data_IF_494021172220
#
_entry.id   IF_494021172220
#
_cell.length_a   1.000
_cell.length_b   1.000
_cell.length_c   1.000
_cell.angle_alpha   90.00
_cell.angle_beta   90.00
_cell.angle_gamma   90.00
#
_symmetry.space_group_name_H-M   'P 1'
#
loop_
_entity.id
_entity.type
_entity.pdbx_description
1 polymer ?
#
# COMPACT_ATOMS: atom_id res chain seq x y z
N UNK A 1 -90.13 -13.86 -15.38
CA UNK A 1 -90.47 -14.55 -14.51
C UNK A 1 -89.71 -15.28 -13.34
N UNK A 2 -89.23 -14.19 -12.29
CA UNK A 2 -89.85 -14.45 -10.92
C UNK A 2 -89.37 -15.91 -10.62
N UNK A 3 -88.84 -16.79 -9.37
CA UNK A 3 -88.03 -15.74 -8.42
C UNK A 3 -87.84 -15.95 -7.24
N UNK A 4 -86.93 -16.24 -6.19
CA UNK A 4 -86.82 -16.79 -4.70
C UNK A 4 -86.49 -18.33 -4.77
N UNK A 5 -85.37 -19.12 -3.77
CA UNK A 5 -85.35 -18.52 -2.54
C UNK A 5 -84.14 -18.76 -1.94
N UNK A 6 -83.77 -18.35 -0.97
CA UNK A 6 -82.39 -18.48 -0.44
C UNK A 6 -81.70 -19.74 0.73
N UNK A 7 -80.89 -19.52 1.08
CA UNK A 7 -79.23 -20.26 2.17
C UNK A 7 -79.33 -21.21 2.56
N UNK A 8 -78.89 -22.32 3.40
CA UNK A 8 -78.39 -22.62 3.98
C UNK A 8 -76.83 -23.18 4.19
N UNK A 9 -75.71 -22.30 4.41
CA UNK A 9 -74.87 -22.93 5.52
C UNK A 9 -73.47 -23.54 5.60
N UNK A 10 -72.62 -23.40 5.77
CA UNK A 10 -71.20 -23.92 5.57
C UNK A 10 -69.58 -23.15 5.45
N UNK A 11 -69.65 -22.50 6.78
CA UNK A 11 -68.36 -21.88 6.65
C UNK A 11 -67.26 -22.89 7.03
N UNK A 12 -66.23 -22.79 6.11
CA UNK A 12 -64.84 -22.86 7.07
C UNK A 12 -63.29 -22.74 5.96
N UNK A 13 -62.68 -21.46 6.16
CA UNK A 13 -61.36 -21.20 6.15
C UNK A 13 -60.75 -21.67 4.70
N UNK A 14 -60.02 -20.58 4.74
CA UNK A 14 -58.32 -20.39 3.69
C UNK A 14 -57.51 -21.42 4.67
N UNK A 15 -56.59 -22.46 3.78
CA UNK A 15 -55.03 -22.11 3.88
C UNK A 15 -54.49 -22.03 2.54
N UNK A 16 -53.49 -21.55 2.11
CA UNK A 16 -52.14 -20.91 1.57
C UNK A 16 -51.53 -22.15 1.81
N UNK A 17 -51.04 -23.11 0.80
CA UNK A 17 -49.73 -24.58 1.00
C UNK A 17 -48.76 -23.84 -0.18
N UNK A 18 -48.47 -23.01 -0.14
CA UNK A 18 -46.99 -23.01 -1.41
C UNK A 18 -45.84 -23.86 -0.51
N UNK A 19 -45.84 -24.81 -1.76
CA UNK A 19 -44.79 -26.33 -1.32
C UNK A 19 -43.63 -25.18 -1.32
N UNK A 20 -43.09 -25.11 -0.17
CA UNK A 20 -41.47 -24.95 -0.11
C UNK A 20 -40.96 -26.09 0.86
N UNK A 21 -40.93 -26.81 0.09
CA UNK A 21 -40.44 -28.56 0.95
C UNK A 21 -38.88 -28.07 0.76
N UNK A 22 -38.23 -27.01 1.87
CA UNK A 22 -36.82 -27.06 2.28
C UNK A 22 -36.44 -28.31 2.69
N UNK A 23 -36.01 -29.42 2.34
CA UNK A 23 -35.05 -30.55 2.62
C UNK A 23 -34.46 -29.88 3.89
N UNK A 24 -34.68 -30.33 5.15
CA UNK A 24 -33.29 -29.87 6.17
C UNK A 24 -32.27 -30.64 5.98
N UNK A 25 -31.24 -29.67 5.92
CA UNK A 25 -30.36 -30.80 6.01
C UNK A 25 -29.93 -31.13 7.27
N UNK A 26 -28.88 -32.51 7.26
CA UNK A 26 -29.22 -33.37 8.41
C UNK A 26 -29.19 -32.72 9.51
N UNK A 27 -29.13 -31.40 10.15
CA UNK A 27 -29.46 -31.21 11.86
C UNK A 27 -27.99 -30.81 12.19
N UNK A 28 -27.02 -31.20 11.07
CA UNK A 28 -25.45 -31.10 11.97
C UNK A 28 -25.40 -29.39 11.85
N UNK A 29 -25.08 -29.12 12.71
CA UNK A 29 -24.10 -27.80 13.14
C UNK A 29 -22.35 -28.19 13.56
N UNK A 30 -21.50 -26.88 12.78
CA UNK A 30 -20.26 -26.92 13.60
C UNK A 30 -20.40 -25.60 14.31
N UNK A 31 -19.38 -25.77 15.71
CA UNK A 31 -19.05 -24.46 16.52
C UNK A 31 -17.75 -24.19 16.73
N UNK A 32 -17.18 -22.87 16.35
CA UNK A 32 -15.64 -22.97 16.89
C UNK A 32 -15.82 -21.99 17.84
N UNK A 33 -14.90 -22.63 19.12
CA UNK A 33 -14.84 -21.78 20.29
C UNK A 33 -16.03 -21.97 21.41
N UNK A 34 -17.00 -22.83 21.03
CA UNK A 34 -18.38 -22.56 21.28
C UNK A 34 -19.78 -22.18 20.75
N UNK A 35 -19.19 -21.28 19.60
CA UNK A 35 -20.44 -20.06 18.90
C UNK A 35 -20.30 -20.83 17.32
N UNK A 36 -21.45 -20.96 17.17
CA UNK A 36 -22.06 -21.85 15.61
C UNK A 36 -21.79 -20.54 14.80
N UNK A 37 -21.62 -19.27 15.15
CA UNK A 37 -21.55 -17.66 14.21
C UNK A 37 -20.15 -17.94 13.49
N UNK A 38 -19.60 -17.37 12.51
CA UNK A 38 -18.73 -16.77 12.21
C UNK A 38 -18.31 -15.70 13.35
N UNK A 39 -17.03 -15.73 13.30
CA UNK A 39 -16.46 -14.95 14.27
C UNK A 39 -15.20 -13.87 14.02
N UNK A 40 -14.72 -13.56 14.84
CA UNK A 40 -13.96 -12.49 14.41
C UNK A 40 -12.72 -12.61 15.62
N UNK A 41 -11.64 -13.13 16.03
CA UNK A 41 -10.89 -13.26 17.21
C UNK A 41 -9.38 -12.32 16.74
N UNK A 42 -9.40 -10.75 17.86
CA UNK A 42 -8.73 -10.58 18.00
C UNK A 42 -7.64 -10.38 18.67
N UNK A 43 -6.44 -10.21 18.24
CA UNK A 43 -5.14 -10.77 18.98
C UNK A 43 -3.92 -10.10 18.38
N UNK A 44 -2.48 -10.76 19.26
CA UNK A 44 -1.73 -10.01 19.06
C UNK A 44 -0.73 -10.86 18.43
N UNK A 45 0.44 -9.88 17.43
CA UNK A 45 1.79 -10.74 17.03
C UNK A 45 2.79 -12.08 18.10
N UNK A 46 3.32 -12.67 17.99
CA UNK A 46 4.41 -13.26 18.77
C UNK A 46 3.32 -13.97 19.78
N UNK A 47 1.81 -13.98 20.26
CA UNK A 47 0.98 -15.32 20.82
C UNK A 47 1.03 -16.39 20.08
N UNK A 48 0.65 -17.70 20.93
CA UNK A 48 -0.16 -18.36 20.54
C UNK A 48 -1.89 -18.40 20.77
N UNK A 49 -2.04 -19.08 19.63
CA UNK A 49 -3.73 -19.09 19.80
C UNK A 49 -4.22 -20.53 18.99
N UNK A 50 -5.06 -21.11 20.04
CA UNK A 50 -5.48 -22.38 19.67
C UNK A 50 -7.09 -22.30 19.45
N UNK A 51 -7.62 -22.76 18.02
CA UNK A 51 -8.58 -23.05 18.03
C UNK A 51 -9.42 -24.64 17.97
N UNK A 52 -10.66 -24.51 18.94
CA UNK A 52 -11.45 -25.68 18.64
C UNK A 52 -12.31 -25.51 18.13
N UNK A 53 -13.14 -26.60 16.88
CA UNK A 53 -13.92 -26.91 15.91
C UNK A 53 -14.73 -28.43 16.91
N UNK A 54 -15.79 -28.29 16.72
CA UNK A 54 -16.71 -28.91 17.79
C UNK A 54 -17.88 -29.35 16.08
N UNK A 55 -18.66 -30.76 16.77
CA UNK A 55 -19.80 -31.05 15.97
C UNK A 55 -21.00 -30.81 17.38
N UNK A 56 -22.04 -29.88 16.65
CA UNK A 56 -23.42 -29.64 17.60
C UNK A 56 -24.62 -30.93 17.06
N UNK A 57 -25.22 -31.42 17.96
CA UNK A 57 -26.26 -31.87 17.60
C UNK A 57 -26.15 -33.17 16.96
N UNK A 58 -25.17 -33.74 16.92
CA UNK A 58 -24.80 -35.14 16.08
C UNK A 58 -24.12 -35.75 16.94
N UNK A 59 -24.67 -37.31 17.16
CA UNK A 59 -24.48 -38.58 17.62
C UNK A 59 -23.42 -39.22 16.83
N UNK A 60 -23.18 -38.82 15.55
CA UNK A 60 -22.44 -39.50 14.74
C UNK A 60 -20.56 -39.61 15.08
N UNK A 61 -20.14 -40.71 14.29
CA UNK A 61 -18.09 -40.36 14.48
C UNK A 61 -18.28 -39.66 13.01
N UNK A 62 -17.56 -38.01 13.16
CA UNK A 62 -17.93 -37.29 12.05
C UNK A 62 -16.33 -36.85 11.96
N UNK A 63 -15.69 -36.41 10.68
CA UNK A 63 -14.58 -35.83 10.60
C UNK A 63 -14.45 -35.03 10.45
N UNK A 64 -13.67 -33.99 10.95
CA UNK A 64 -13.49 -32.31 10.70
C UNK A 64 -12.16 -32.12 10.35
N UNK A 65 -11.80 -31.43 9.18
CA UNK A 65 -10.74 -30.90 8.60
C UNK A 65 -10.91 -29.36 8.78
N UNK A 66 -9.42 -28.64 9.04
CA UNK A 66 -8.83 -27.38 9.03
C UNK A 66 -8.53 -26.80 7.79
N UNK A 67 -9.00 -25.55 7.30
CA UNK A 67 -8.50 -25.03 6.28
C UNK A 67 -8.05 -23.61 6.88
N UNK A 68 -6.76 -23.20 6.24
CA UNK A 68 -6.18 -21.66 6.27
C UNK A 68 -6.37 -20.96 4.92
N UNK A 69 -7.17 -20.00 5.24
CA UNK A 69 -7.11 -19.31 3.57
C UNK A 69 -8.57 -20.19 2.52
N UNK A 70 -7.65 -20.27 1.52
CA UNK A 70 -7.69 -21.11 0.77
C UNK A 70 -7.59 -22.34 0.80
N UNK A 71 -6.29 -22.74 1.34
CA UNK A 71 -4.82 -23.69 1.48
C UNK A 71 -5.76 -24.71 2.83
N UNK A 72 -5.09 -25.85 2.84
CA UNK A 72 -5.33 -26.93 3.76
C UNK A 72 -4.17 -26.58 4.70
N UNK A 73 -4.48 -26.73 6.01
CA UNK A 73 -3.18 -26.92 7.11
C UNK A 73 -2.79 -28.58 7.49
N UNK A 74 -2.08 -28.75 7.03
CA UNK A 74 -0.93 -29.76 7.52
C UNK A 74 -1.60 -30.16 9.33
N UNK A 75 -2.36 -30.73 9.72
CA UNK A 75 -2.92 -31.19 10.93
C UNK A 75 -2.02 -32.64 10.80
N UNK A 76 -1.08 -32.04 11.87
CA UNK A 76 -0.10 -33.32 12.11
C UNK A 76 -0.68 -34.18 13.36
N UNK A 77 -1.38 -33.37 14.19
CA UNK A 77 -1.69 -33.96 15.64
C UNK A 77 -2.90 -33.41 16.20
N UNK A 78 -4.08 -34.13 16.14
CA UNK A 78 -5.43 -33.86 17.06
C UNK A 78 -6.81 -33.87 16.14
N UNK A 79 -7.23 -34.52 15.37
CA UNK A 79 -8.42 -34.77 14.79
C UNK A 79 -8.55 -35.91 16.10
N UNK A 80 -9.92 -35.84 16.82
CA UNK A 80 -10.58 -36.76 17.24
C UNK A 80 -12.09 -36.65 16.28
N UNK A 81 -12.51 -37.92 16.68
CA UNK A 81 -14.28 -38.24 16.03
C UNK A 81 -14.61 -36.95 16.41
N UNK A 82 -16.18 -35.58 16.12
CA UNK A 82 -16.45 -35.16 16.01
C UNK A 82 -15.89 -33.15 16.68
N UNK A 83 -14.65 -33.73 17.05
CA UNK A 83 -13.72 -32.47 17.63
C UNK A 83 -12.53 -32.91 16.85
N UNK A 84 -11.72 -31.18 16.55
CA UNK A 84 -10.47 -30.55 16.27
C UNK A 84 -9.82 -29.99 16.62
N UNK A 85 -8.65 -29.56 16.61
CA UNK A 85 -8.42 -28.42 17.08
C UNK A 85 -6.90 -27.84 16.15
N UNK A 86 -6.43 -26.52 16.23
CA UNK A 86 -5.70 -26.45 15.43
C UNK A 86 -4.76 -24.70 16.27
N UNK A 87 -3.72 -25.13 16.74
CA UNK A 87 -3.19 -24.01 17.29
C UNK A 87 -1.22 -23.25 16.09
N UNK A 88 -2.06 -21.92 16.20
CA UNK A 88 -1.55 -20.99 15.19
C UNK A 88 -0.13 -20.39 16.06
N UNK A 89 1.18 -20.84 15.60
CA UNK A 89 1.94 -20.56 17.01
C UNK A 89 3.40 -20.07 15.77
N UNK A 90 4.14 -19.10 15.95
CA UNK A 90 3.54 -17.78 16.62
C UNK A 90 2.37 -17.05 15.68
N UNK A 91 1.43 -16.87 16.14
CA UNK A 91 0.12 -15.84 15.20
C UNK A 91 1.40 -14.27 14.58
N UNK A 92 1.23 -14.42 13.84
CA UNK A 92 2.44 -13.20 12.99
C UNK A 92 1.45 -12.17 12.18
N UNK A 93 1.95 -11.23 12.11
CA UNK A 93 1.13 -9.73 10.87
C UNK A 93 0.30 -10.44 9.83
N UNK A 94 1.20 -10.95 9.48
CA UNK A 94 0.81 -11.61 7.84
C UNK A 94 -0.57 -12.86 8.22
N UNK A 95 -1.07 -13.21 9.46
CA UNK A 95 -2.09 -13.50 9.53
C UNK A 95 -3.57 -13.02 9.69
N UNK A 96 -2.86 -11.35 9.62
CA UNK A 96 -4.19 -10.80 9.64
C UNK A 96 -4.89 -10.62 8.73
N UNK A 97 -6.45 -10.97 8.75
CA UNK A 97 -7.71 -11.57 7.81
C UNK A 97 -7.47 -12.51 7.33
N UNK A 98 -7.14 -13.46 7.87
CA UNK A 98 -6.74 -14.61 7.25
C UNK A 98 -7.83 -15.30 7.69
N UNK A 99 -8.75 -16.27 7.46
CA UNK A 99 -9.87 -17.01 7.86
C UNK A 99 -9.21 -18.64 8.07
N UNK A 100 -9.54 -18.94 9.33
CA UNK A 100 -9.55 -20.42 9.66
C UNK A 100 -10.88 -21.09 9.48
N UNK A 101 -11.04 -21.53 8.62
CA UNK A 101 -12.35 -22.53 8.34
C UNK A 101 -12.49 -24.38 8.70
N UNK A 102 -13.39 -24.42 9.76
CA UNK A 102 -13.23 -26.09 9.96
C UNK A 102 -14.33 -26.27 9.23
N UNK A 103 -14.34 -27.49 8.15
CA UNK A 103 -15.38 -27.92 7.27
C UNK A 103 -15.48 -29.36 8.10
N UNK A 104 -16.87 -30.19 7.43
CA UNK A 104 -17.01 -31.26 7.29
C UNK A 104 -16.78 -32.11 6.20
N UNK A 105 -15.98 -33.28 6.77
CA UNK A 105 -15.43 -33.90 5.39
C UNK A 105 -16.19 -34.39 4.88
N UNK A 106 -17.33 -35.19 4.77
CA UNK A 106 -18.37 -35.47 4.50
C UNK A 106 -19.19 -34.64 3.72
N UNK A 107 -19.21 -33.67 3.80
CA UNK A 107 -20.08 -32.72 3.29
C UNK A 107 -19.32 -31.46 3.63
N UNK A 108 -18.41 -30.72 2.62
CA UNK A 108 -18.16 -29.48 2.75
C UNK A 108 -18.58 -28.37 2.47
N UNK A 109 -19.79 -28.41 2.52
CA UNK A 109 -21.05 -27.32 2.36
C UNK A 109 -21.26 -26.61 3.99
N UNK A 110 -21.29 -27.67 5.36
CA UNK A 110 -21.13 -27.52 6.13
C UNK A 110 -19.60 -27.72 6.59
N UNK A 111 -20.01 -25.93 7.05
CA UNK A 111 -18.45 -25.00 8.07
C UNK A 111 -18.34 -23.79 8.36
N UNK A 112 -17.60 -23.37 8.97
CA UNK A 112 -17.31 -22.43 9.75
C UNK A 112 -16.45 -21.57 10.23
N UNK A 113 -16.30 -20.35 10.15
CA UNK A 113 -14.80 -19.43 9.89
C UNK A 113 -14.67 -18.64 11.30
N UNK A 114 -13.62 -18.86 11.87
CA UNK A 114 -13.04 -17.56 12.26
C UNK A 114 -12.11 -16.73 11.30
N UNK A 115 -12.32 -15.48 11.56
CA UNK A 115 -11.01 -14.67 11.03
C UNK A 115 -10.65 -14.19 11.90
N UNK A 116 -8.83 -13.92 11.73
CA UNK A 116 -8.20 -13.22 13.03
C UNK A 116 -8.13 -11.71 12.32
N UNK A 117 -8.25 -10.95 13.43
CA UNK A 117 -7.45 -9.60 13.73
C UNK A 117 -6.57 -9.58 14.35
N UNK A 118 -5.40 -9.30 13.94
CA UNK A 118 -4.16 -8.87 14.55
C UNK A 118 -3.37 -7.80 14.23
N UNK A 119 -3.87 -7.29 15.80
CA UNK A 119 -3.56 -5.81 16.04
C UNK A 119 -2.24 -5.72 16.54
N UNK A 120 -1.72 -4.61 15.93
CA UNK A 120 -0.27 -4.08 16.24
C UNK A 120 -0.14 -2.56 16.30
N UNK A 121 0.75 -1.96 16.73
CA UNK A 121 1.12 -0.26 16.77
C UNK A 121 1.76 -0.48 15.51
N UNK A 122 1.33 1.00 14.92
CA UNK A 122 1.88 1.53 13.84
C UNK A 122 3.79 1.22 13.47
N UNK A 123 4.00 0.76 12.44
CA UNK A 123 5.43 0.72 12.22
C UNK A 123 5.95 1.46 10.37
N UNK A 124 6.84 2.35 11.02
CA UNK A 124 7.18 3.20 9.81
C UNK A 124 8.51 2.99 9.01
N UNK A 125 8.55 2.72 7.37
CA UNK A 125 9.83 2.72 7.22
C UNK A 125 9.69 3.59 5.67
N UNK A 126 11.28 3.93 5.11
CA UNK A 126 11.48 5.41 4.29
C UNK A 126 12.62 5.93 4.47
N UNK A 127 13.15 6.10 3.19
CA UNK A 127 14.36 6.19 2.73
C UNK A 127 14.86 7.89 2.49
N UNK A 128 15.38 8.64 3.15
CA UNK A 128 15.93 10.13 2.54
C UNK A 128 15.73 9.95 1.02
N UNK A 129 15.47 11.02 0.29
CA UNK A 129 15.72 11.55 -0.99
C UNK A 129 17.11 11.50 -1.13
N UNK A 130 17.69 11.27 -2.41
CA UNK A 130 18.87 11.95 -2.96
C UNK A 130 18.76 13.71 -3.05
N UNK A 131 20.15 14.06 -2.35
CA UNK A 131 20.01 15.81 -3.08
C UNK A 131 19.19 16.37 -4.18
N UNK A 132 18.21 17.46 -4.30
CA UNK A 132 17.72 17.62 -5.72
C UNK A 132 17.82 19.17 -6.10
N UNK A 133 18.38 19.30 -7.23
CA UNK A 133 18.60 20.71 -7.67
C UNK A 133 17.19 21.86 -7.81
N UNK A 134 17.03 22.65 -7.68
CA UNK A 134 15.93 23.83 -7.44
C UNK A 134 15.35 23.40 -8.92
N UNK A 135 14.18 23.62 -8.86
CA UNK A 135 12.99 23.44 -9.83
C UNK A 135 12.50 22.04 -10.37
N UNK A 136 13.14 21.07 -9.77
CA UNK A 136 13.00 19.51 -9.91
C UNK A 136 11.92 19.21 -8.77
N UNK A 137 11.12 18.16 -9.09
CA UNK A 137 9.90 17.17 -8.13
C UNK A 137 10.77 16.53 -7.59
N UNK A 138 10.57 16.77 -5.85
CA UNK A 138 10.93 15.60 -4.93
C UNK A 138 9.70 14.44 -4.56
N UNK A 139 9.96 13.18 -4.28
CA UNK A 139 8.76 12.87 -3.76
C UNK A 139 9.78 11.70 -2.58
N UNK A 140 8.82 11.96 -1.31
CA UNK A 140 9.28 11.64 0.56
C UNK A 140 8.12 10.23 0.57
N UNK A 141 8.50 9.07 0.52
CA UNK A 141 7.70 7.84 0.42
C UNK A 141 7.80 7.76 1.85
N UNK A 142 6.52 7.56 2.71
CA UNK A 142 6.91 6.53 4.05
C UNK A 142 5.92 5.46 3.81
N UNK A 143 6.37 4.37 4.14
CA UNK A 143 5.36 3.49 4.25
C UNK A 143 5.20 2.75 5.49
N UNK A 144 4.01 2.34 5.93
CA UNK A 144 2.97 2.30 7.18
C UNK A 144 2.42 1.18 7.10
N UNK A 145 2.85 0.24 7.79
CA UNK A 145 2.15 -1.03 8.58
C UNK A 145 1.86 -0.84 9.86
N UNK A 146 0.15 -0.72 9.94
CA UNK A 146 -0.69 -0.67 11.10
C UNK A 146 -1.76 -1.67 11.20
N UNK A 147 -2.41 -2.53 12.13
CA UNK A 147 -3.54 -2.61 12.79
C UNK A 147 -3.82 -2.26 13.61
N UNK A 148 -4.93 -1.75 14.19
CA UNK A 148 -6.12 -0.64 13.45
C UNK A 148 -5.33 0.82 12.72
N UNK A 149 -5.73 0.30 11.15
CA UNK A 149 -5.08 1.32 10.50
C UNK A 149 -4.52 2.78 11.14
N UNK A 150 -3.66 3.52 10.65
CA UNK A 150 -3.06 4.73 11.58
C UNK A 150 -3.66 6.22 10.58
N UNK A 151 -3.99 7.01 11.55
CA UNK A 151 -3.61 8.26 11.18
C UNK A 151 -2.55 9.21 10.94
N UNK A 152 -2.29 9.29 9.28
CA UNK A 152 -0.90 9.67 9.12
C UNK A 152 -1.00 11.27 9.31
N UNK A 153 -0.07 12.21 9.55
CA UNK A 153 0.17 13.62 9.33
C UNK A 153 1.63 13.81 8.50
N UNK A 154 2.05 14.81 7.98
CA UNK A 154 3.44 15.57 7.88
C UNK A 154 3.97 16.51 8.53
N UNK A 155 4.75 16.63 9.03
CA UNK A 155 5.98 17.89 9.40
C UNK A 155 6.49 18.31 8.44
N UNK A 156 7.03 19.68 9.22
CA UNK A 156 7.95 20.06 8.39
C UNK A 156 8.81 20.81 9.05
N UNK A 157 10.11 20.76 9.80
CA UNK A 157 10.48 21.36 10.67
C UNK A 157 9.64 21.57 12.38
N UNK A 158 9.48 20.42 12.52
CA UNK A 158 8.34 20.30 13.77
C UNK A 158 7.28 21.31 13.61
N UNK A 159 6.54 21.54 12.59
CA UNK A 159 5.52 21.95 12.51
C UNK A 159 4.21 21.30 11.42
N UNK A 160 3.35 21.26 11.27
CA UNK A 160 2.27 20.50 10.66
C UNK A 160 2.00 21.12 9.34
N UNK A 161 2.54 20.32 8.32
CA UNK A 161 2.94 21.12 7.12
C UNK A 161 1.34 21.29 6.59
N UNK A 162 1.12 22.82 6.53
CA UNK A 162 -0.50 23.05 6.05
C UNK A 162 -0.28 23.11 4.50
N UNK A 163 -0.99 22.18 3.74
CA UNK A 163 -1.12 21.87 2.22
C UNK A 163 -1.92 23.25 1.05
N UNK A 164 -1.70 24.31 1.83
CA UNK A 164 -2.08 25.88 1.10
C UNK A 164 -1.49 25.79 0.17
N UNK A 165 0.32 25.52 0.37
CA UNK A 165 1.19 25.46 -1.10
C UNK A 165 0.44 24.55 -2.19
N UNK A 166 0.28 25.02 -3.41
CA UNK A 166 -0.42 24.48 -4.34
C UNK A 166 0.79 23.62 -5.05
N UNK A 167 2.12 23.59 -4.21
CA UNK A 167 3.41 22.78 -4.89
C UNK A 167 3.54 21.32 -4.34
N UNK A 168 2.43 21.47 -2.79
CA UNK A 168 2.88 20.46 -2.05
C UNK A 168 1.43 19.39 -2.39
N UNK A 169 1.67 17.88 -2.83
CA UNK A 169 0.83 17.11 -2.76
C UNK A 169 0.50 16.13 -2.68
N UNK A 170 -0.17 15.46 -0.91
CA UNK A 170 -0.06 14.42 -0.46
C UNK A 170 -0.60 13.20 -1.50
N UNK A 171 -0.33 11.79 -0.95
CA UNK A 171 -0.89 10.93 -1.44
C UNK A 171 -0.89 9.94 -1.00
N UNK A 172 -2.10 8.95 -0.22
CA UNK A 172 -2.18 8.42 0.68
C UNK A 172 -3.05 6.88 0.27
N UNK A 173 -2.54 5.95 0.40
CA UNK A 173 -3.13 4.67 0.60
C UNK A 173 -2.86 3.89 2.51
N UNK A 174 -3.70 2.55 2.52
CA UNK A 174 -3.38 1.84 3.98
C UNK A 174 -2.07 1.64 4.08
N UNK A 175 -1.07 1.62 3.30
CA UNK A 175 0.34 1.26 3.28
C UNK A 175 1.14 1.90 2.63
N UNK A 176 0.91 2.98 2.28
CA UNK A 176 2.05 4.41 1.45
C UNK A 176 1.72 5.54 1.84
N UNK A 177 2.31 6.67 2.58
CA UNK A 177 1.70 7.97 2.87
C UNK A 177 2.72 8.70 2.36
N UNK A 178 2.69 9.11 0.93
CA UNK A 178 3.33 9.92 0.37
C UNK A 178 3.69 11.31 0.42
N UNK A 179 4.53 12.43 0.25
CA UNK A 179 4.24 13.78 0.33
C UNK A 179 5.20 13.61 -1.28
N UNK A 180 4.62 14.56 -2.39
CA UNK A 180 5.54 15.11 -3.28
C UNK A 180 5.26 16.54 -3.33
N UNK A 181 6.71 17.20 -3.78
CA UNK A 181 6.84 18.80 -3.32
C UNK A 181 7.32 19.49 -4.84
N UNK A 182 6.36 19.56 -5.58
CA UNK A 182 6.89 20.01 -6.73
C UNK A 182 7.92 21.20 -6.87
N UNK A 183 8.69 21.54 -8.03
CA UNK A 183 9.60 22.34 -8.08
C UNK A 183 9.96 23.38 -7.03
N UNK A 184 11.06 22.26 -5.96
CA UNK A 184 11.73 22.59 -4.78
C UNK A 184 12.15 24.06 -5.16
N UNK A 185 12.13 24.45 -4.00
CA UNK A 185 13.06 25.74 -3.86
C UNK A 185 14.04 25.45 -2.35
N UNK A 186 15.16 26.49 -2.63
CA UNK A 186 15.81 26.39 -1.30
C UNK A 186 15.19 26.12 -0.28
N UNK A 187 13.84 27.03 0.38
CA UNK A 187 13.60 27.19 1.16
C UNK A 187 12.80 26.21 1.61
N UNK A 188 12.72 25.05 0.92
CA UNK A 188 12.17 23.10 1.02
C UNK A 188 13.04 22.57 1.90
N UNK A 189 14.04 23.04 2.01
CA UNK A 189 15.31 22.44 2.75
C UNK A 189 15.10 22.13 3.78
N UNK A 190 15.18 21.17 4.83
CA UNK A 190 14.52 21.01 6.13
C UNK A 190 14.50 19.02 6.77
N UNK A 191 13.97 19.00 7.74
CA UNK A 191 13.80 17.77 8.14
C UNK A 191 12.00 17.59 7.94
N UNK A 192 11.60 16.55 7.46
CA UNK A 192 10.38 16.19 6.89
C UNK A 192 9.82 14.92 7.77
N UNK A 193 8.79 15.28 8.78
CA UNK A 193 8.34 14.14 9.32
C UNK A 193 7.11 13.52 9.50
N UNK A 194 7.01 12.28 8.80
CA UNK A 194 5.63 11.45 8.79
C UNK A 194 5.35 10.74 9.98
N UNK A 195 4.51 11.39 10.60
CA UNK A 195 4.04 10.32 12.02
C UNK A 195 2.79 9.52 11.81
N UNK A 196 2.61 8.52 12.31
CA UNK A 196 1.36 7.58 12.12
C UNK A 196 1.33 7.59 13.69
N UNK A 197 -0.42 7.58 13.99
CA UNK A 197 -1.11 7.30 14.96
C UNK A 197 -2.62 6.56 15.28
N UNK A 198 -1.95 5.52 16.26
CA UNK A 198 -3.30 4.59 16.20
C UNK A 198 -4.16 4.70 17.61
N UNK A 199 -4.93 3.43 18.03
CA UNK A 199 -5.26 3.45 18.93
C UNK A 199 -4.14 2.70 20.42
N UNK A 200 -3.23 2.11 19.04
CA UNK A 200 -2.22 1.28 19.61
C UNK A 200 -0.51 1.77 19.98
N UNK A 201 -0.44 3.03 19.67
CA UNK A 201 0.58 3.69 19.72
C UNK A 201 0.39 4.53 18.67
N UNK A 202 1.59 5.45 18.90
CA UNK A 202 1.84 6.64 17.76
C UNK A 202 3.62 6.25 17.22
N UNK A 203 3.84 6.22 15.77
CA UNK A 203 5.57 6.35 15.25
C UNK A 203 5.59 7.59 14.33
N UNK A 204 7.18 8.01 14.50
CA UNK A 204 7.47 8.82 13.90
C UNK A 204 8.72 8.71 12.93
N UNK A 205 8.75 8.61 11.71
CA UNK A 205 10.19 8.98 10.56
C UNK A 205 10.65 10.13 10.19
N UNK A 206 11.59 10.57 10.00
CA UNK A 206 12.29 11.88 9.99
C UNK A 206 12.97 11.77 8.48
N UNK A 207 12.94 12.48 7.79
CA UNK A 207 13.54 12.78 6.32
C UNK A 207 14.10 13.59 5.94
N UNK A 208 15.59 13.74 5.38
CA UNK A 208 16.31 14.72 5.29
C UNK A 208 16.31 15.57 3.80
N UNK A 209 15.61 16.37 3.59
CA UNK A 209 15.38 16.80 2.05
C UNK A 209 16.75 18.39 1.86
N UNK A 210 17.63 17.67 0.85
CA UNK A 210 18.92 18.65 0.72
C UNK A 210 18.72 19.35 -0.82
N UNK A 211 17.86 20.88 -0.87
CA UNK A 211 17.76 21.52 -2.11
C UNK A 211 19.21 21.94 -2.46
N UNK A 212 19.66 21.86 -3.75
CA UNK A 212 20.82 22.31 -4.35
C UNK A 212 20.60 22.83 -5.95
N UNK A 213 21.54 24.05 -5.87
CA UNK A 213 21.67 25.21 -6.85
C UNK A 213 21.49 24.47 -8.05
N UNK A 214 20.28 24.83 -8.92
CA UNK A 214 20.56 24.52 -10.75
C UNK A 214 21.61 24.79 -10.87
N UNK A 215 22.20 23.99 -11.52
CA UNK A 215 23.75 24.01 -12.49
C UNK A 215 23.40 24.99 -13.42
N UNK A 216 24.11 25.53 -14.10
CA UNK A 216 23.76 26.74 -15.36
C UNK A 216 23.89 25.86 -16.30
N UNK A 217 23.00 25.05 -17.02
CA UNK A 217 22.92 24.74 -18.34
C UNK A 217 23.66 25.57 -19.26
N UNK A 218 24.66 25.50 -19.59
CA UNK A 218 25.30 26.28 -20.25
C UNK A 218 24.93 26.35 -22.52
N UNK A 219 23.97 27.09 -23.00
CA UNK A 219 23.97 26.24 -24.13
C UNK A 219 24.90 25.44 -25.48
N UNK A 220 24.68 24.34 -26.08
CA UNK A 220 25.66 23.73 -26.75
C UNK A 220 26.06 25.35 -27.87
N UNK A 221 24.74 25.65 -27.85
CA UNK A 221 25.12 27.14 -28.61
C UNK A 221 25.98 28.12 -28.14
N UNK A 222 25.98 28.37 -27.18
CA UNK A 222 26.73 29.53 -26.24
C UNK A 222 28.20 28.45 -26.31
N UNK A 223 28.65 27.85 -26.44
CA UNK A 223 29.68 26.76 -26.35
C UNK A 223 30.61 27.10 -27.55
N UNK A 224 30.01 26.22 -28.21
CA UNK A 224 30.04 26.51 -30.03
C UNK A 224 30.43 28.00 -30.76
N UNK A 225 29.33 28.91 -30.22
CA UNK A 225 29.85 30.56 -30.16
C UNK A 225 30.99 31.20 -30.14
N UNK A 226 31.71 30.39 -28.58
CA UNK A 226 32.54 30.85 -28.07
C UNK A 226 33.86 30.21 -28.74
N UNK A 227 33.50 28.70 -28.74
CA UNK A 227 34.60 28.25 -30.14
C UNK A 227 34.88 28.65 -31.06
N UNK A 228 34.13 29.10 -32.15
CA UNK A 228 33.92 29.45 -33.00
C UNK A 228 34.77 31.29 -33.13
N UNK A 229 34.27 32.01 -32.24
CA UNK A 229 35.00 32.99 -31.82
C UNK A 229 36.64 32.92 -31.69
N UNK A 230 36.85 32.14 -31.02
CA UNK A 230 38.17 31.85 -30.38
C UNK A 230 39.50 31.77 -31.43
N UNK A 231 38.38 30.45 -32.48
CA UNK A 231 38.89 29.74 -33.87
C UNK A 231 39.25 31.36 -34.34
N UNK A 232 38.08 32.00 -35.07
CA UNK A 232 38.49 32.85 -35.50
C UNK A 232 39.57 34.59 -35.42
N UNK A 233 39.60 34.82 -33.67
CA UNK A 233 40.52 35.23 -33.33
C UNK A 233 42.01 34.96 -33.59
N UNK A 234 42.12 33.49 -33.36
CA UNK A 234 43.24 32.57 -33.51
C UNK A 234 43.66 32.72 -35.23
N UNK A 235 42.70 32.68 -35.82
CA UNK A 235 42.76 32.84 -37.89
C UNK A 235 43.17 34.02 -37.63
N UNK A 236 42.82 35.00 -37.34
CA UNK A 236 43.06 36.43 -37.92
C UNK A 236 44.33 36.76 -37.42
N UNK A 237 45.19 36.29 -36.20
CA UNK A 237 46.16 36.58 -35.25
C UNK A 237 47.54 36.01 -36.65
N UNK A 238 46.84 34.86 -36.86
CA UNK A 238 47.92 34.04 -37.92
C UNK A 238 48.27 34.79 -39.11
N UNK A 239 46.82 35.18 -39.75
CA UNK A 239 47.05 35.90 -40.86
C UNK A 239 47.62 37.86 -40.88
N UNK A 240 47.14 38.40 -39.82
CA UNK A 240 47.79 39.43 -39.51
C UNK A 240 49.15 38.84 -38.93
N UNK A 241 49.61 38.07 -38.40
CA UNK A 241 51.10 38.04 -38.62
C UNK A 241 51.91 37.81 -40.06
N UNK A 242 51.60 37.02 -40.96
CA UNK A 242 51.62 36.47 -42.01
C UNK A 242 51.77 37.95 -42.76
N UNK A 243 50.67 38.70 -43.18
CA UNK A 243 50.71 40.34 -43.74
C UNK A 243 51.97 40.52 -42.98
N UNK A 244 52.31 41.05 -41.84
CA UNK A 244 53.24 41.48 -41.52
C UNK A 244 54.90 41.30 -41.98
N UNK A 245 55.23 40.11 -41.69
CA UNK A 245 56.16 39.27 -41.94
C UNK A 245 56.77 39.84 -43.96
N UNK A 246 55.31 39.29 -44.49
CA UNK A 246 55.43 39.54 -45.57
C UNK A 246 55.94 41.15 -46.20
N UNK A 247 55.03 42.18 -45.44
CA UNK A 247 55.96 43.39 -45.40
C UNK A 247 56.42 43.73 -45.12
N UNK A 248 57.52 43.01 -44.14
CA UNK A 248 59.01 43.45 -43.90
C UNK A 248 59.74 42.39 -44.82
N UNK A 249 59.53 41.46 -45.32
CA UNK A 249 60.50 40.94 -46.51
C UNK A 249 60.32 41.50 -47.97
N UNK A 250 59.15 42.74 -47.91
CA UNK A 250 59.23 43.58 -49.33
C UNK A 250 59.82 44.43 -48.95
N UNK A 251 60.06 45.07 -48.13
CA UNK A 251 60.63 46.10 -47.25
C UNK A 251 62.07 45.99 -47.75
N UNK A 252 62.90 44.57 -46.96
CA UNK A 252 64.20 44.37 -47.24
C UNK A 252 64.26 44.32 -48.77
N UNK A 253 63.39 43.48 -49.64
CA UNK A 253 64.14 43.39 -51.08
C UNK A 253 63.93 44.57 -51.71
N UNK A 254 63.44 46.18 -51.52
CA UNK A 254 63.31 46.91 -52.27
C UNK A 254 65.11 47.97 -51.67
N UNK A 255 65.66 47.29 -50.97
CA UNK A 255 65.80 47.97 -49.86
C UNK A 255 67.99 47.33 -50.68
N UNK A 256 67.77 46.25 -51.16
CA UNK A 256 68.60 45.83 -51.95
C UNK A 256 69.23 46.16 -53.45
N UNK A 257 68.76 46.70 -53.93
CA UNK A 257 68.16 46.85 -55.17
C UNK A 257 68.73 48.27 -55.70
N UNK A 258 69.19 48.95 -54.86
CA UNK A 258 69.76 50.19 -54.89
C UNK A 258 71.15 50.98 -54.83
#
# INVERSE_FOLDING_TARGET
MAGGIARTTGTVFKLLFFSLFFVFADGVELAINNSSDNQILSTKPGRDESLWCSVRNNSRAEELRWYRGDGTVNLKDGNKMNTTNICILPVSKTDNGVSFTCKLVRNESIQISVTLDVQFPPLLTGEDPPPVEEKNDVKLTCNVNSNPQAEMVWYKDNSTLTLKKDRYQIYHTSEVFQLTIQKVEKSDNGTYTCEAKSVLGEMRKEFHLTVEDRKPVFPLEAIIAAIVVVLLTVIFGIVARREKIFKVTKTSMNQKTS
#
